data_IF_574379101530
#
_entry.id   IF_574379101530
#
_cell.length_a   1.000
_cell.length_b   1.000
_cell.length_c   1.000
_cell.angle_alpha   90.00
_cell.angle_beta   90.00
_cell.angle_gamma   90.00
#
_symmetry.space_group_name_H-M   'P 1'
#
loop_
_entity.id
_entity.type
_entity.pdbx_description
1 polymer ?
#
# COMPACT_ATOMS: atom_id res chain seq x y z
N UNK A 1 34.32 41.19 -31.83
CA UNK A 1 33.10 41.58 -30.56
C UNK A 1 32.49 40.31 -30.75
N UNK A 2 32.54 39.87 -29.91
CA UNK A 2 32.12 38.36 -29.49
C UNK A 2 31.19 38.81 -28.57
N UNK A 3 29.51 38.60 -29.24
CA UNK A 3 28.29 38.53 -28.64
C UNK A 3 28.49 37.11 -28.26
N UNK A 4 28.20 37.41 -26.30
CA UNK A 4 28.31 36.35 -25.75
C UNK A 4 26.94 35.84 -25.34
N UNK A 5 25.85 35.62 -25.77
CA UNK A 5 24.88 35.55 -25.31
C UNK A 5 24.53 34.71 -23.94
N UNK A 6 24.09 35.42 -23.20
CA UNK A 6 23.58 34.84 -21.45
C UNK A 6 22.53 34.24 -22.03
N UNK A 7 22.91 32.65 -21.46
CA UNK A 7 21.80 31.76 -20.77
C UNK A 7 20.55 32.34 -20.12
N UNK A 8 19.27 32.10 -20.19
CA UNK A 8 18.77 32.56 -19.12
C UNK A 8 19.04 31.61 -18.16
N UNK A 9 19.08 32.38 -16.76
CA UNK A 9 19.14 31.80 -15.54
C UNK A 9 17.68 30.34 -15.34
N UNK A 10 18.02 29.19 -14.67
CA UNK A 10 17.45 28.33 -14.24
C UNK A 10 16.11 28.64 -13.56
N UNK A 11 15.03 28.95 -14.01
CA UNK A 11 13.78 29.30 -12.88
C UNK A 11 13.87 28.24 -12.04
N UNK A 12 14.24 29.14 -10.59
CA UNK A 12 14.31 28.30 -9.50
C UNK A 12 12.82 26.87 -9.41
N UNK A 13 13.36 26.13 -9.10
CA UNK A 13 12.06 25.03 -9.22
C UNK A 13 11.18 25.76 -7.68
N UNK A 14 9.86 25.46 -7.83
CA UNK A 14 8.91 25.82 -6.66
C UNK A 14 9.53 24.56 -5.61
N UNK A 15 9.69 25.03 -3.93
CA UNK A 15 9.75 24.27 -3.42
C UNK A 15 8.16 23.09 -2.68
N UNK A 16 8.33 21.63 -2.50
CA UNK A 16 7.58 21.29 -2.06
C UNK A 16 6.04 21.81 -1.52
N UNK A 17 6.44 22.42 -0.84
CA UNK A 17 5.54 23.06 0.41
C UNK A 17 4.74 24.07 -0.18
N UNK A 18 5.75 24.96 -1.47
CA UNK A 18 4.64 25.73 -2.33
C UNK A 18 3.89 25.30 -3.45
N UNK A 19 4.30 23.67 -4.11
CA UNK A 19 3.56 22.99 -4.78
C UNK A 19 2.77 22.34 -4.02
N UNK A 20 2.69 22.21 -2.92
CA UNK A 20 0.98 21.47 -1.77
C UNK A 20 0.33 22.56 -1.48
N UNK A 21 0.68 23.87 -1.78
CA UNK A 21 -0.38 25.07 -1.05
C UNK A 21 -1.07 25.49 -2.94
N UNK A 22 -0.12 25.29 -3.85
CA UNK A 22 -1.24 25.68 -5.46
C UNK A 22 -2.13 24.00 -5.15
N UNK A 23 -1.75 22.75 -4.80
CA UNK A 23 -2.64 21.76 -4.95
C UNK A 23 -3.88 22.06 -3.58
N UNK A 24 -3.61 22.64 -2.49
CA UNK A 24 -4.68 22.76 -1.41
C UNK A 24 -6.23 23.72 -1.75
N UNK A 25 -5.51 25.10 -2.18
CA UNK A 25 -5.83 25.94 -2.74
C UNK A 25 -7.24 25.77 -3.66
N UNK A 26 -7.38 24.60 -4.44
CA UNK A 26 -8.12 23.76 -5.39
C UNK A 26 -8.79 22.37 -5.19
N UNK A 27 -8.95 22.28 -3.80
CA UNK A 27 -9.45 21.35 -3.21
C UNK A 27 -9.89 21.48 -1.85
N UNK A 28 -11.01 20.68 -1.27
CA UNK A 28 -11.68 21.12 -0.25
C UNK A 28 -11.64 19.99 1.03
N UNK A 29 -11.25 20.42 2.14
CA UNK A 29 -11.07 19.25 3.00
C UNK A 29 -12.36 18.53 3.81
N UNK A 30 -13.69 19.43 3.62
CA UNK A 30 -15.00 19.06 3.68
C UNK A 30 -15.52 19.26 2.96
N UNK A 31 -16.37 19.02 2.75
CA UNK A 31 -17.88 18.25 1.86
C UNK A 31 -17.32 17.28 0.41
N UNK A 32 -18.22 16.71 0.02
CA UNK A 32 -18.38 15.79 -0.85
C UNK A 32 -17.88 16.64 -2.20
N UNK A 33 -16.61 16.40 -2.75
CA UNK A 33 -15.89 17.07 -4.03
C UNK A 33 -16.94 15.98 -4.97
N UNK A 34 -17.33 17.75 -5.86
CA UNK A 34 -18.00 17.16 -7.37
C UNK A 34 -17.02 16.71 -7.68
N UNK A 35 -15.99 16.88 -8.49
CA UNK A 35 -14.98 16.75 -9.38
C UNK A 35 -13.74 16.11 -8.60
N UNK A 36 -12.94 15.37 -9.42
CA UNK A 36 -11.61 15.00 -9.38
C UNK A 36 -10.68 15.83 -8.71
N UNK A 37 -9.16 15.60 -8.86
CA UNK A 37 -8.57 16.68 -8.21
C UNK A 37 -7.73 17.34 -9.51
N UNK A 38 -6.79 18.77 -9.17
CA UNK A 38 -6.28 18.91 -9.69
C UNK A 38 -5.43 18.52 -10.65
N UNK A 39 -4.90 18.57 -11.80
CA UNK A 39 -3.61 18.12 -12.88
C UNK A 39 -2.46 17.57 -11.82
N UNK A 40 -1.82 18.26 -11.34
CA UNK A 40 -0.62 19.02 -9.97
C UNK A 40 -0.55 17.87 -9.16
N UNK A 41 -1.72 17.23 -8.80
CA UNK A 41 -1.81 16.47 -7.59
C UNK A 41 -1.53 14.81 -8.29
N UNK A 42 -1.67 14.63 -9.62
CA UNK A 42 -1.19 13.16 -10.61
C UNK A 42 0.17 13.43 -10.71
N UNK A 43 0.66 14.89 -11.56
CA UNK A 43 1.88 14.70 -12.62
C UNK A 43 2.97 15.53 -12.08
N UNK A 44 3.11 15.96 -10.37
CA UNK A 44 4.57 16.97 -9.91
C UNK A 44 5.09 15.65 -9.08
N UNK A 45 6.17 15.84 -9.16
CA UNK A 45 7.27 15.28 -8.29
C UNK A 45 6.94 15.61 -6.68
N UNK A 46 7.01 17.00 -6.58
CA UNK A 46 6.59 17.78 -5.29
C UNK A 46 5.31 16.98 -4.43
N UNK A 47 4.56 16.74 -5.41
CA UNK A 47 3.13 16.21 -4.58
C UNK A 47 3.60 14.37 -4.12
N UNK A 48 3.99 13.66 -5.15
CA UNK A 48 4.53 12.36 -5.01
C UNK A 48 5.59 12.04 -3.79
N UNK A 49 6.41 13.30 -3.53
CA UNK A 49 7.67 13.05 -2.44
C UNK A 49 6.74 13.63 -1.50
N UNK A 50 5.61 14.45 -1.22
CA UNK A 50 4.90 14.49 -0.24
C UNK A 50 4.08 13.55 0.50
N UNK A 51 3.56 12.73 -0.71
CA UNK A 51 2.49 11.22 -0.53
C UNK A 51 3.12 10.63 0.10
N UNK A 52 4.99 10.30 -0.33
CA UNK A 52 5.65 9.20 0.13
C UNK A 52 5.92 9.33 1.75
N UNK A 53 6.29 10.92 1.74
CA UNK A 53 6.58 11.24 3.24
C UNK A 53 5.37 11.17 4.17
N UNK A 54 3.98 11.55 3.87
CA UNK A 54 2.87 11.88 5.23
C UNK A 54 1.92 10.96 4.60
N UNK A 55 1.61 10.17 3.77
CA UNK A 55 0.50 9.52 3.52
C UNK A 55 1.51 7.81 3.24
N UNK A 56 2.22 7.32 2.72
CA UNK A 56 3.14 6.06 2.52
C UNK A 56 3.87 5.96 3.99
N UNK A 57 4.93 7.06 4.20
CA UNK A 57 5.56 6.60 5.50
C UNK A 57 4.74 7.02 6.81
N UNK A 58 4.00 8.27 6.68
CA UNK A 58 3.12 8.58 7.82
C UNK A 58 2.06 8.23 7.99
N UNK A 59 1.67 7.14 7.74
CA UNK A 59 0.51 6.12 7.78
C UNK A 59 0.56 4.71 7.99
N UNK A 60 -0.49 3.91 8.58
CA UNK A 60 -0.40 2.43 8.24
C UNK A 60 -0.21 1.94 6.75
N UNK A 61 1.01 1.87 6.13
CA UNK A 61 1.49 1.16 4.57
C UNK A 61 1.41 -0.20 5.23
N UNK A 62 0.39 -0.97 3.74
CA UNK A 62 1.20 -2.25 4.01
C UNK A 62 2.77 -2.80 3.16
N UNK A 63 3.34 -3.77 3.68
CA UNK A 63 4.47 -3.88 3.09
C UNK A 63 4.30 -5.59 2.69
N UNK A 64 3.17 -5.86 2.59
CA UNK A 64 3.17 -7.61 2.16
C UNK A 64 3.20 -8.13 2.89
N UNK A 65 2.92 -9.75 2.75
CA UNK A 65 1.89 -11.12 3.54
C UNK A 65 3.34 -11.17 4.26
N UNK A 66 2.84 -11.70 5.61
CA UNK A 66 3.83 -11.96 6.83
C UNK A 66 5.10 -12.97 5.96
N UNK A 67 4.60 -13.68 5.57
CA UNK A 67 5.08 -15.35 4.86
C UNK A 67 6.17 -14.76 4.07
N UNK A 68 6.54 -13.42 3.51
CA UNK A 68 7.31 -13.07 2.37
C UNK A 68 8.12 -12.26 2.93
N UNK A 69 7.75 -11.41 3.34
CA UNK A 69 8.14 -10.36 4.06
C UNK A 69 9.55 -10.17 4.69
N UNK A 70 9.76 -11.54 5.54
CA UNK A 70 10.87 -11.88 5.84
C UNK A 70 11.25 -13.32 5.33
N UNK A 71 10.63 -13.46 4.12
CA UNK A 71 10.98 -15.32 3.66
C UNK A 71 12.60 -15.34 4.11
N UNK A 72 12.55 -16.69 4.48
CA UNK A 72 14.22 -17.44 3.98
C UNK A 72 14.24 -17.74 2.68
N UNK A 73 15.12 -17.53 1.92
CA UNK A 73 15.17 -18.25 0.46
C UNK A 73 15.61 -20.15 1.36
N UNK A 74 15.99 -20.93 0.21
CA UNK A 74 15.64 -22.13 0.45
C UNK A 74 17.00 -22.54 1.67
N UNK A 75 17.28 -21.81 2.33
CA UNK A 75 18.61 -21.79 3.03
C UNK A 75 18.42 -21.39 4.79
N UNK A 76 18.93 -20.54 5.20
CA UNK A 76 18.95 -20.32 6.77
C UNK A 76 17.34 -19.30 6.74
N UNK A 77 16.64 -19.15 7.80
CA UNK A 77 15.47 -18.14 7.68
C UNK A 77 16.07 -16.66 8.07
N UNK A 78 15.93 -15.67 7.25
CA UNK A 78 15.87 -14.50 7.42
C UNK A 78 15.58 -13.56 8.71
N UNK A 79 16.71 -13.13 9.43
CA UNK A 79 17.06 -12.92 10.59
C UNK A 79 16.19 -10.99 10.33
N UNK A 80 17.03 -10.20 9.31
CA UNK A 80 16.10 -9.08 9.00
C UNK A 80 16.50 -8.87 7.71
N UNK A 81 15.79 -7.76 7.25
CA UNK A 81 15.33 -7.26 5.70
C UNK A 81 15.60 -5.67 6.33
N UNK A 82 16.37 -4.77 5.03
CA UNK A 82 16.09 -3.94 4.67
C UNK A 82 15.06 -3.36 3.84
N UNK A 83 13.86 -2.39 3.77
CA UNK A 83 13.04 -1.91 3.01
C UNK A 83 12.60 0.12 3.12
N UNK A 84 11.89 -0.12 1.80
CA UNK A 84 11.80 1.08 1.98
C UNK A 84 9.59 1.22 2.23
N UNK A 85 10.09 2.14 2.95
CA UNK A 85 8.18 2.77 3.12
C UNK A 85 8.54 4.27 3.01
N UNK A 86 7.36 4.51 1.84
CA UNK A 86 7.14 5.61 1.42
C UNK A 86 8.79 6.50 0.60
N UNK A 87 9.28 7.11 1.77
CA UNK A 87 11.03 7.40 1.22
C UNK A 87 11.69 7.27 2.28
N UNK A 88 10.94 6.34 3.91
CA UNK A 88 11.75 6.08 4.80
C UNK A 88 12.07 4.71 4.47
N UNK A 89 13.57 4.68 4.97
CA UNK A 89 14.45 3.21 5.03
C UNK A 89 14.18 2.45 6.07
N UNK A 90 13.66 1.55 6.22
CA UNK A 90 13.59 1.00 7.48
C UNK A 90 13.97 -0.72 7.19
N UNK A 91 14.41 -1.18 8.67
CA UNK A 91 14.95 -2.66 8.70
C UNK A 91 13.84 -3.37 9.84
N UNK A 92 13.18 -4.35 8.59
CA UNK A 92 12.54 -5.25 9.73
C UNK A 92 13.55 -6.08 10.07
N UNK A 93 12.66 -6.76 11.30
CA UNK A 93 13.85 -7.82 11.87
C UNK A 93 12.82 -9.17 12.79
N UNK A 94 13.05 -9.96 13.00
CA UNK A 94 12.92 -11.01 13.21
C UNK A 94 12.87 -11.44 15.03
N UNK A 95 12.55 -10.78 15.92
CA UNK A 95 13.17 -10.64 17.55
C UNK A 95 12.12 -12.26 17.78
N UNK A 96 13.21 -13.38 18.61
CA UNK A 96 12.82 -14.44 19.06
C UNK A 96 12.06 -14.21 20.28
N UNK A 97 12.05 -13.03 21.30
CA UNK A 97 11.62 -13.02 22.14
C UNK A 97 10.64 -12.30 22.09
N UNK A 98 9.94 -11.86 21.29
CA UNK A 98 8.43 -11.19 20.89
C UNK A 98 7.54 -12.00 20.54
N UNK A 99 6.78 -12.18 21.19
CA UNK A 99 5.25 -12.95 20.38
C UNK A 99 4.38 -12.53 19.81
N UNK A 100 4.00 -10.65 19.59
CA UNK A 100 3.21 -9.76 19.21
C UNK A 100 3.80 -9.65 17.67
N UNK A 101 2.70 -9.44 16.79
CA UNK A 101 2.97 -9.37 15.12
C UNK A 101 3.81 -10.06 15.00
N UNK A 102 4.08 -11.71 15.01
CA UNK A 102 4.66 -12.79 14.61
C UNK A 102 6.13 -12.67 15.03
N UNK A 103 6.47 -12.19 16.01
CA UNK A 103 8.06 -11.83 16.75
C UNK A 103 8.64 -10.33 15.87
N UNK A 104 7.76 -9.46 14.65
CA UNK A 104 8.61 -8.86 14.10
C UNK A 104 8.80 -7.27 14.75
N UNK A 105 9.90 -6.93 14.56
CA UNK A 105 10.08 -5.31 14.93
C UNK A 105 10.24 -4.64 13.81
N UNK A 106 10.57 -3.20 13.95
CA UNK A 106 10.71 -2.51 12.46
C UNK A 106 11.85 -1.28 13.10
N UNK A 107 12.66 -1.13 12.50
CA UNK A 107 13.73 0.06 13.12
C UNK A 107 13.92 0.76 11.78
N UNK A 108 13.87 2.55 12.35
CA UNK A 108 14.90 2.89 11.69
C UNK A 108 16.00 2.73 10.88
N UNK A 109 15.92 2.27 9.43
CA UNK A 109 17.52 1.39 8.90
C UNK A 109 18.66 2.45 9.14
N UNK A 110 19.32 2.93 10.54
CA UNK A 110 20.12 4.10 10.69
C UNK A 110 21.24 3.91 11.76
N UNK A 111 22.35 3.54 11.57
CA UNK A 111 22.94 3.30 12.79
C UNK A 111 23.14 4.42 13.74
N UNK A 112 23.03 4.68 14.96
CA UNK A 112 22.98 5.53 16.03
C UNK A 112 24.00 5.85 16.05
N UNK A 113 25.05 5.60 15.45
CA UNK A 113 26.56 6.16 15.83
C UNK A 113 27.02 7.63 15.09
N UNK A 114 26.70 7.64 14.04
CA UNK A 114 27.54 8.03 12.55
C UNK A 114 26.23 8.47 11.18
N UNK A 115 25.22 7.63 11.74
CA UNK A 115 24.04 7.84 10.89
C UNK A 115 24.19 6.55 9.27
N UNK A 116 25.37 5.79 9.43
CA UNK A 116 25.16 4.66 8.46
C UNK A 116 24.17 3.71 7.88
N UNK A 117 23.46 3.64 7.12
CA UNK A 117 22.50 2.51 6.64
C UNK A 117 23.00 1.43 7.32
N UNK A 118 22.21 0.50 8.27
CA UNK A 118 22.63 -0.68 8.81
C UNK A 118 22.63 -1.89 7.74
N UNK A 119 21.95 -1.78 6.43
CA UNK A 119 21.73 -2.34 5.60
C UNK A 119 21.51 -2.01 4.47
N UNK A 120 21.69 -2.49 3.21
CA UNK A 120 21.28 -1.15 2.06
C UNK A 120 19.73 -1.99 1.71
N UNK A 121 19.07 -0.66 1.03
CA UNK A 121 17.72 -1.30 0.32
C UNK A 121 17.62 -2.42 0.10
N UNK A 122 16.47 -2.53 -0.24
CA UNK A 122 16.09 -4.24 -0.71
C UNK A 122 17.14 -5.49 -0.12
N UNK A 123 18.03 -5.40 0.45
CA UNK A 123 19.13 -6.24 1.03
C UNK A 123 18.27 -7.26 2.64
N UNK A 124 18.59 -8.44 2.53
CA UNK A 124 18.89 -9.40 3.89
C UNK A 124 19.58 -9.93 3.93
N UNK A 125 19.47 -10.13 5.62
CA UNK A 125 20.53 -10.91 6.36
C UNK A 125 19.75 -12.24 7.37
N UNK A 126 20.47 -13.08 7.67
CA UNK A 126 20.03 -14.46 8.37
C UNK A 126 21.18 -14.45 9.66
N UNK A 127 22.07 -13.15 10.01
CA UNK A 127 22.61 -13.00 11.12
C UNK A 127 22.01 -12.35 12.01
N UNK A 128 22.84 -13.63 13.48
CA UNK A 128 21.69 -13.55 14.25
C UNK A 128 21.80 -11.80 15.19
N UNK A 129 23.05 -10.97 14.61
CA UNK A 129 22.73 -9.50 15.08
C UNK A 129 22.88 -8.78 13.96
N UNK A 130 22.25 -7.69 14.44
CA UNK A 130 22.57 -6.61 13.22
C UNK A 130 24.03 -5.59 13.27
N UNK A 131 25.07 -5.75 12.14
CA UNK A 131 26.20 -5.43 12.69
C UNK A 131 26.24 -4.11 11.30
N UNK A 132 26.29 -3.02 11.99
CA UNK A 132 26.66 -1.56 11.41
C UNK A 132 28.05 -1.39 10.19
N UNK A 133 27.83 -2.05 9.07
CA UNK A 133 29.07 -1.86 8.31
C UNK A 133 30.51 -1.33 8.64
N UNK A 134 30.30 0.11 9.40
CA UNK A 134 31.19 1.49 8.84
C UNK A 134 31.74 0.89 10.48
N UNK A 135 31.37 0.56 11.50
CA UNK A 135 32.60 0.92 12.80
C UNK A 135 32.23 -0.54 13.63
N UNK A 136 31.59 -1.33 12.79
CA UNK A 136 30.77 -2.67 13.98
C UNK A 136 30.41 -2.65 15.23
N UNK A 137 29.68 -1.18 15.50
CA UNK A 137 28.39 -0.92 15.83
C UNK A 137 27.49 -2.25 16.08
N UNK A 138 27.14 -3.12 16.91
CA UNK A 138 26.50 -4.50 16.86
C UNK A 138 24.94 -4.31 17.82
N UNK A 139 23.40 -4.37 17.28
CA UNK A 139 22.69 -4.71 17.65
C UNK A 139 22.27 -5.84 17.73
N UNK A 140 21.82 -6.58 18.78
CA UNK A 140 20.69 -7.47 19.14
C UNK A 140 19.14 -7.56 17.90
N UNK A 141 18.27 -8.17 17.27
CA UNK A 141 17.15 -8.74 16.75
C UNK A 141 16.11 -7.82 17.96
N UNK A 142 16.10 -7.74 19.02
CA UNK A 142 15.23 -6.31 19.05
C UNK A 142 15.62 -5.07 19.34
N UNK A 143 16.85 -4.92 18.57
CA UNK A 143 17.42 -3.08 18.57
C UNK A 143 18.34 -2.63 19.59
N UNK A 144 18.68 -3.41 21.15
CA UNK A 144 19.25 -2.98 21.59
C UNK A 144 21.05 -2.78 21.61
N UNK A 145 21.94 -2.11 21.48
CA UNK A 145 22.89 -1.96 21.39
C UNK A 145 23.64 -3.41 22.01
N UNK A 146 24.40 -4.20 21.87
CA UNK A 146 25.04 -5.14 21.99
C UNK A 146 26.71 -4.79 21.92
N UNK A 147 27.09 -4.09 21.31
CA UNK A 147 28.64 -3.99 21.21
C UNK A 147 28.54 -2.61 20.34
N UNK A 148 29.25 -1.59 20.98
CA UNK A 148 30.23 -0.76 20.61
C UNK A 148 31.72 -0.27 20.55
N UNK A 149 32.60 -1.58 19.99
CA UNK A 149 34.14 -0.96 19.91
C UNK A 149 34.89 0.34 20.18
N UNK A 150 35.54 0.17 21.41
CA UNK A 150 35.87 1.44 21.58
C UNK A 150 35.48 1.92 22.78
N UNK A 151 34.09 1.88 23.00
CA UNK A 151 33.61 2.36 24.29
C UNK A 151 32.91 1.67 25.50
N UNK A 152 33.55 0.36 25.84
CA UNK A 152 33.42 -0.69 26.68
C UNK A 152 33.66 0.34 27.82
N UNK A 153 34.68 0.76 27.94
CA UNK A 153 35.44 1.28 29.37
C UNK A 153 35.36 2.39 29.52
N UNK A 154 34.55 3.09 28.49
CA UNK A 154 34.19 4.98 28.58
C UNK A 154 33.45 5.38 29.60
N UNK A 155 33.93 6.15 30.45
CA UNK A 155 33.27 6.93 31.15
C UNK A 155 32.16 7.62 31.02
N UNK A 156 30.56 7.69 31.80
CA UNK A 156 29.00 7.69 30.97
C UNK A 156 29.01 7.90 29.81
N UNK A 157 29.45 6.58 29.44
CA UNK A 157 28.33 5.83 27.84
C UNK A 157 27.66 4.71 28.70
N UNK A 158 26.14 5.29 28.24
CA UNK A 158 25.28 3.82 28.52
C UNK A 158 24.83 3.03 27.14
N UNK A 159 25.09 2.24 26.90
CA UNK A 159 24.69 1.56 25.72
C UNK A 159 22.98 1.36 25.48
N UNK A 160 22.53 1.69 27.09
CA UNK A 160 20.92 1.16 26.63
C UNK A 160 20.62 2.92 25.88
N UNK A 161 21.01 4.11 25.98
CA UNK A 161 20.62 5.52 25.46
C UNK A 161 20.77 4.84 23.68
N UNK A 162 21.52 3.83 23.31
CA UNK A 162 21.56 3.83 21.98
C UNK A 162 21.53 2.79 21.15
N UNK A 163 20.21 2.17 21.73
CA UNK A 163 19.65 1.08 20.85
C UNK A 163 19.37 1.41 19.47
N UNK A 164 18.67 0.50 18.34
CA UNK A 164 17.95 1.01 17.30
C UNK A 164 16.53 2.36 17.54
N UNK A 165 16.20 2.91 16.88
CA UNK A 165 15.20 3.69 17.07
C UNK A 165 13.44 2.27 16.05
N UNK A 166 13.05 2.23 17.60
CA UNK A 166 11.92 1.06 17.16
C UNK A 166 10.83 1.81 16.45
N UNK A 167 10.37 1.46 15.18
CA UNK A 167 9.05 2.18 14.57
C UNK A 167 7.97 1.19 14.59
N UNK A 168 6.60 1.69 14.29
CA UNK A 168 5.09 0.52 14.66
C UNK A 168 5.29 -0.12 13.30
N UNK A 169 5.12 -1.38 13.61
CA UNK A 169 4.67 -2.46 12.50
C UNK A 169 3.58 -3.43 13.45
N UNK A 170 2.55 -3.91 12.59
CA UNK A 170 1.63 -4.90 12.93
C UNK A 170 1.20 -5.62 12.16
N UNK A 171 0.97 -6.74 12.80
CA UNK A 171 0.30 -8.06 11.50
C UNK A 171 -1.24 -7.87 11.37
N UNK A 172 -1.96 -8.17 10.39
CA UNK A 172 -3.32 -7.94 10.59
C UNK A 172 -3.69 -8.91 9.12
N UNK A 173 -4.75 -9.86 9.41
CA UNK A 173 -5.12 -10.54 8.62
C UNK A 173 -3.56 -11.71 7.40
N UNK A 174 -2.53 -11.41 8.12
CA UNK A 174 -1.64 -12.03 7.52
C UNK A 174 -1.04 -10.89 6.53
N UNK A 175 -0.97 -9.88 6.75
CA UNK A 175 -0.23 -8.91 6.00
C UNK A 175 0.12 -7.51 7.42
N UNK A 176 1.48 -7.57 6.58
CA UNK A 176 2.42 -6.99 7.68
C UNK A 176 2.60 -5.40 7.20
N UNK A 177 2.10 -4.15 8.22
CA UNK A 177 2.06 -2.93 7.93
C UNK A 177 2.68 -1.79 9.04
N UNK A 178 3.40 -0.91 8.92
CA UNK A 178 4.24 -0.20 9.21
C UNK A 178 3.64 1.14 8.87
N UNK A 179 4.20 1.96 10.21
CA UNK A 179 4.32 3.49 10.20
C UNK A 179 5.70 3.62 10.47
N UNK A 180 6.19 4.38 8.92
CA UNK A 180 7.88 4.92 8.79
C UNK A 180 8.56 6.11 9.89
N UNK A 181 7.55 7.55 9.70
CA UNK A 181 7.75 8.20 9.82
C UNK A 181 8.10 9.04 11.62
N UNK A 182 6.83 8.31 12.14
CA UNK A 182 7.12 8.15 13.86
C UNK A 182 7.56 7.02 14.88
N UNK A 183 8.04 7.22 15.77
CA UNK A 183 8.58 6.64 16.74
C UNK A 183 7.45 5.68 17.37
N UNK A 184 7.94 4.41 17.49
CA UNK A 184 6.83 3.63 18.27
C UNK A 184 6.95 4.50 19.89
N UNK A 185 5.28 4.39 19.96
CA UNK A 185 4.79 5.64 21.17
C UNK A 185 4.94 6.78 20.98
N UNK A 186 4.89 7.20 19.49
CA UNK A 186 4.61 8.68 19.14
C UNK A 186 3.25 9.09 19.35
N UNK A 187 3.02 10.28 19.23
CA UNK A 187 1.29 10.42 19.64
C UNK A 187 0.31 10.72 18.36
N UNK A 188 1.35 11.11 17.48
CA UNK A 188 1.46 11.16 15.69
C UNK A 188 1.27 9.60 15.30
N UNK A 189 1.46 8.58 15.94
CA UNK A 189 0.77 7.55 15.10
C UNK A 189 -0.91 7.06 15.38
N UNK A 190 -1.41 6.95 14.82
CA UNK A 190 -2.62 6.50 15.21
C UNK A 190 -2.74 5.22 15.32
N UNK A 191 -4.09 4.51 16.76
CA UNK A 191 -3.92 3.18 16.63
C UNK A 191 -4.44 2.36 15.49
N UNK A 192 -3.85 0.97 15.19
CA UNK A 192 -3.90 0.21 13.95
C UNK A 192 -5.47 -0.15 14.27
N UNK A 193 -5.91 -0.32 15.28
CA UNK A 193 -7.64 -0.32 15.05
C UNK A 193 -8.38 0.69 14.86
N UNK A 194 -7.91 1.86 14.89
CA UNK A 194 -8.59 3.21 14.49
C UNK A 194 -8.16 3.44 12.76
N UNK A 195 -7.22 3.13 12.36
CA UNK A 195 -7.02 2.49 11.05
C UNK A 195 -7.35 1.84 10.17
N UNK A 196 -8.26 0.80 10.97
CA UNK A 196 -8.96 -0.34 10.58
C UNK A 196 -10.59 0.00 10.48
N UNK A 197 -10.87 0.97 11.37
CA UNK A 197 -12.32 0.95 11.38
C UNK A 197 -12.79 -0.22 11.60
N UNK A 198 -14.15 0.27 10.68
CA UNK A 198 -15.17 -1.03 10.57
C UNK A 198 -15.03 -2.11 9.76
N UNK A 199 -13.83 -1.72 8.80
CA UNK A 199 -13.29 -2.91 7.83
C UNK A 199 -12.54 -4.05 8.58
N UNK A 200 -12.68 -4.18 9.51
CA UNK A 200 -11.99 -5.06 10.39
C UNK A 200 -13.34 -6.34 10.35
N UNK A 201 -14.41 -5.57 10.29
CA UNK A 201 -15.66 -6.92 10.45
C UNK A 201 -16.24 -7.59 9.43
N UNK A 202 -15.98 -6.73 8.11
CA UNK A 202 -16.13 -6.88 6.58
C UNK A 202 -15.45 -8.10 6.64
N UNK A 203 -13.84 -7.84 7.03
CA UNK A 203 -12.78 -8.86 6.05
C UNK A 203 -12.56 -10.44 7.30
N UNK A 204 -13.01 -9.95 8.38
CA UNK A 204 -13.06 -11.25 9.71
C UNK A 204 -13.77 -12.51 9.00
N UNK A 205 -15.37 -12.49 8.23
CA UNK A 205 -15.41 -13.47 7.90
C UNK A 205 -14.93 -14.28 6.75
N UNK A 206 -13.58 -13.80 5.60
CA UNK A 206 -12.68 -14.51 5.27
C UNK A 206 -11.65 -14.75 5.51
N UNK A 207 -11.50 -14.45 6.93
CA UNK A 207 -9.85 -15.23 7.79
C UNK A 207 -9.19 -15.06 6.94
N UNK A 208 -8.29 -14.14 6.55
CA UNK A 208 -7.08 -13.88 5.65
C UNK A 208 -5.87 -14.22 5.89
N UNK A 209 -5.88 -14.51 7.02
CA UNK A 209 -4.58 -15.43 7.97
C UNK A 209 -4.44 -16.74 7.96
N UNK A 210 -5.93 -17.15 7.53
CA UNK A 210 -5.45 -18.62 7.13
C UNK A 210 -5.73 -18.81 5.73
N UNK A 211 -5.32 -18.45 4.72
CA UNK A 211 -5.20 -18.28 3.05
C UNK A 211 -3.75 -18.43 3.01
N UNK A 212 -3.51 -18.69 1.91
CA UNK A 212 -2.05 -18.95 1.32
C UNK A 212 -2.06 -18.93 0.00
N UNK A 213 -1.33 -18.05 -0.74
CA UNK A 213 -0.91 -17.39 -1.68
C UNK A 213 -1.41 -18.98 -3.20
N UNK A 214 -1.88 -18.38 -4.12
CA UNK A 214 -2.18 -19.75 -5.31
C UNK A 214 -1.53 -18.85 -6.46
N UNK A 215 -1.30 -17.28 -6.53
CA UNK A 215 -0.27 -16.68 -7.82
C UNK A 215 -0.36 -16.05 -7.25
N UNK A 216 -0.04 -14.77 -8.17
CA UNK A 216 0.74 -13.49 -7.91
C UNK A 216 1.52 -13.22 -9.45
N UNK A 217 0.90 -12.61 -9.94
CA UNK A 217 1.41 -10.50 -11.07
C UNK A 217 1.28 -9.78 -10.40
N UNK A 218 2.31 -9.55 -11.31
CA UNK A 218 3.08 -7.89 -11.11
C UNK A 218 3.00 -7.07 -12.52
N UNK A 219 2.44 -5.84 -12.24
CA UNK A 219 2.63 -4.85 -13.43
C UNK A 219 3.19 -3.63 -12.97
N UNK A 220 3.77 -2.92 -14.16
CA UNK A 220 4.51 -1.67 -14.11
C UNK A 220 3.37 -0.56 -14.79
N UNK A 221 2.61 0.05 -14.22
CA UNK A 221 1.40 0.90 -15.16
C UNK A 221 1.70 2.35 -15.50
N UNK A 222 1.49 2.82 -16.72
CA UNK A 222 2.52 4.43 -16.56
C UNK A 222 1.11 5.10 -16.04
N UNK A 223 0.81 5.31 -14.74
CA UNK A 223 0.13 6.18 -14.30
C UNK A 223 0.09 5.86 -12.95
N UNK A 224 -0.40 7.57 -12.37
CA UNK A 224 -0.30 7.96 -11.20
C UNK A 224 -1.40 7.00 -10.59
N UNK A 225 -0.98 6.19 -8.96
CA UNK A 225 -1.71 5.22 -8.46
C UNK A 225 -2.83 6.13 -7.89
N UNK A 226 -3.33 7.24 -7.63
CA UNK A 226 -4.60 7.75 -7.40
C UNK A 226 -5.36 7.35 -8.74
N UNK A 227 -5.18 7.25 -9.60
CA UNK A 227 -5.58 7.17 -11.18
C UNK A 227 -6.24 5.72 -10.75
N UNK A 228 -5.18 5.24 -10.77
CA UNK A 228 -5.39 3.38 -10.17
C UNK A 228 -6.18 3.35 -8.99
N UNK A 229 -6.60 4.13 -8.36
CA UNK A 229 -7.35 4.12 -6.75
C UNK A 229 -8.68 4.37 -7.54
N UNK A 230 -9.00 5.40 -8.21
CA UNK A 230 -10.32 6.22 -8.56
C UNK A 230 -10.94 5.28 -9.69
N UNK A 231 -10.16 4.32 -10.46
CA UNK A 231 -10.87 3.80 -11.79
C UNK A 231 -10.88 2.56 -10.66
N UNK A 232 -10.39 1.71 -9.50
CA UNK A 232 -11.16 0.91 -8.55
C UNK A 232 -12.22 1.29 -8.12
N UNK A 233 -12.54 2.34 -7.97
CA UNK A 233 -13.91 2.59 -6.85
C UNK A 233 -15.14 3.40 -7.83
N UNK A 234 -15.07 2.85 -9.10
CA UNK A 234 -16.44 3.24 -9.61
C UNK A 234 -16.38 1.71 -10.64
N UNK A 235 -17.31 1.85 -10.91
CA UNK A 235 -18.04 0.79 -12.31
C UNK A 235 -18.82 1.60 -13.30
N UNK A 236 -18.58 2.81 -13.17
CA UNK A 236 -18.91 3.34 -14.40
C UNK A 236 -18.63 3.09 -15.87
N UNK A 237 -17.11 2.81 -15.91
CA UNK A 237 -16.78 2.33 -16.95
C UNK A 237 -17.16 0.96 -17.78
N UNK A 238 -17.29 -0.01 -16.56
CA UNK A 238 -17.50 -1.27 -16.30
C UNK A 238 -17.97 -1.67 -17.76
N UNK A 239 -19.34 -1.19 -18.25
CA UNK A 239 -20.64 -1.74 -19.62
C UNK A 239 -19.45 -1.84 -20.77
N UNK A 240 -18.31 -0.52 -20.88
CA UNK A 240 -17.50 -0.55 -21.78
C UNK A 240 -16.62 -1.12 -21.88
N UNK A 241 -15.74 -1.46 -21.03
CA UNK A 241 -14.33 -1.47 -21.15
C UNK A 241 -14.09 -3.49 -20.49
N UNK A 242 -15.61 -3.72 -19.49
CA UNK A 242 -15.45 -5.28 -19.19
C UNK A 242 -16.16 -5.78 -19.59
N UNK A 243 -15.91 -6.63 -20.74
CA UNK A 243 -17.39 -7.66 -21.42
C UNK A 243 -17.51 -8.81 -20.30
N UNK A 244 -16.09 -9.26 -20.02
CA UNK A 244 -16.08 -10.35 -19.29
C UNK A 244 -16.62 -10.54 -17.69
N UNK A 245 -16.40 -9.40 -16.86
CA UNK A 245 -16.55 -8.82 -15.78
C UNK A 245 -18.11 -8.26 -15.85
N UNK A 246 -18.78 -7.80 -16.52
CA UNK A 246 -20.52 -7.12 -16.82
C UNK A 246 -21.29 -8.53 -17.15
N UNK A 247 -20.66 -10.04 -17.54
CA UNK A 247 -21.45 -11.44 -18.06
C UNK A 247 -21.65 -11.88 -16.51
N UNK A 248 -20.00 -11.73 -15.10
CA UNK A 248 -20.98 -12.31 -14.04
C UNK A 248 -21.23 -11.36 -12.70
N UNK A 249 -20.88 -10.04 -13.25
CA UNK A 249 -21.48 -9.43 -12.28
C UNK A 249 -22.16 -7.34 -12.59
N UNK A 250 -23.53 -7.72 -12.27
CA UNK A 250 -24.25 -6.23 -12.84
C UNK A 250 -23.88 -5.53 -12.32
N UNK A 251 -22.77 -4.31 -13.29
CA UNK A 251 -22.18 -3.20 -13.25
C UNK A 251 -23.03 -2.08 -12.33
N UNK A 252 -23.72 -1.86 -12.20
CA UNK A 252 -24.73 -1.07 -11.07
C UNK A 252 -25.57 -1.74 -9.93
N UNK A 253 -24.77 -2.94 -9.44
CA UNK A 253 -24.83 -3.08 -8.17
C UNK A 253 -23.79 -3.14 -6.85
N UNK A 254 -23.54 -2.11 -7.15
CA UNK A 254 -22.43 -1.32 -6.37
C UNK A 254 -22.87 -0.80 -5.34
N UNK A 255 -22.81 -0.89 -4.21
CA UNK A 255 -23.20 -0.75 -3.02
C UNK A 255 -22.18 -0.26 -1.57
N UNK A 256 -21.72 0.77 -1.96
CA UNK A 256 -20.57 1.24 -1.34
C UNK A 256 -21.01 1.93 0.16
N UNK A 257 -20.01 1.90 1.33
CA UNK A 257 -20.00 2.09 2.19
C UNK A 257 -20.01 3.64 2.96
N UNK A 258 -20.50 3.74 4.01
CA UNK A 258 -19.66 5.13 5.08
C UNK A 258 -19.79 4.73 6.33
N UNK A 259 -18.24 4.63 6.42
CA UNK A 259 -18.28 3.70 7.59
C UNK A 259 -17.09 4.27 8.25
N UNK A 260 -16.65 4.21 9.67
CA UNK A 260 -15.58 4.92 9.97
C UNK A 260 -14.59 3.88 9.46
N UNK A 261 -13.13 4.45 9.53
CA UNK A 261 -11.64 3.90 9.23
C UNK A 261 -10.97 4.76 8.11
N UNK A 262 -9.50 4.19 7.76
CA UNK A 262 -8.74 4.79 7.14
C UNK A 262 -9.05 3.76 5.57
N UNK A 263 -10.59 3.62 5.15
CA UNK A 263 -10.49 2.57 3.91
C UNK A 263 -11.71 3.88 3.10
N UNK A 264 -11.90 3.18 2.24
CA UNK A 264 -13.00 3.56 1.21
C UNK A 264 -13.38 2.02 0.10
N UNK A 265 -14.51 1.37 -0.06
CA UNK A 265 -14.98 0.67 -0.57
C UNK A 265 -16.58 0.07 -0.32
N UNK A 266 -17.41 -0.77 -1.20
CA UNK A 266 -18.35 -1.50 -1.59
C UNK A 266 -18.49 -2.79 -1.33
N UNK A 267 -19.50 -3.30 -1.39
CA UNK A 267 -19.89 -4.39 -1.72
C UNK A 267 -20.36 -4.47 -3.39
N UNK A 268 -20.46 -5.54 -4.27
CA UNK A 268 -21.25 -6.10 -5.49
C UNK A 268 -21.80 -7.29 -5.40
N UNK A 269 -23.08 -7.87 -6.25
CA UNK A 269 -23.30 -8.79 -6.42
C UNK A 269 -23.07 -9.69 -7.18
N UNK A 270 -22.81 -10.92 -7.47
CA UNK A 270 -23.00 -12.13 -8.82
C UNK A 270 -24.04 -12.05 -9.01
N UNK A 271 -24.21 -12.32 -10.45
CA UNK A 271 -25.20 -12.71 -11.11
C UNK A 271 -25.52 -14.07 -11.10
N UNK A 272 -27.33 -14.40 -11.21
CA UNK A 272 -27.63 -15.26 -10.48
C UNK A 272 -26.98 -16.79 -11.65
N UNK A 273 -26.81 -17.59 -11.08
CA UNK A 273 -26.11 -18.44 -11.52
C UNK A 273 -24.29 -18.64 -11.59
N UNK A 274 -23.79 -17.47 -11.28
CA UNK A 274 -22.47 -17.46 -11.17
C UNK A 274 -22.20 -17.37 -9.39
N UNK A 275 -21.05 -18.23 -9.19
CA UNK A 275 -20.44 -18.78 -8.34
C UNK A 275 -19.84 -17.95 -7.62
N UNK A 276 -18.48 -17.32 -8.23
CA UNK A 276 -17.49 -16.48 -8.34
C UNK A 276 -17.12 -15.60 -9.52
N UNK A 277 -16.20 -14.74 -9.37
CA UNK A 277 -15.67 -13.32 -10.31
C UNK A 277 -14.50 -14.50 -10.64
N UNK A 278 -15.14 -15.55 -12.42
CA UNK A 278 -14.64 -16.15 -13.44
C UNK A 278 -15.00 -15.89 -14.49
N UNK A 279 -14.43 -16.74 -15.43
CA UNK A 279 -14.74 -16.49 -17.37
C UNK A 279 -15.87 -16.95 -17.44
N UNK A 280 -16.25 -18.53 -16.75
CA UNK A 280 -17.46 -19.31 -17.12
C UNK A 280 -17.92 -18.86 -15.48
N UNK A 281 -18.44 -17.84 -14.75
CA UNK A 281 -19.00 -18.18 -13.46
C UNK A 281 -18.53 -19.42 -12.26
N UNK A 282 -18.17 -20.42 -12.80
CA UNK A 282 -17.53 -21.72 -11.82
C UNK A 282 -16.89 -21.36 -10.70
N UNK A 283 -16.51 -21.47 -9.41
CA UNK A 283 -15.66 -21.45 -8.64
C UNK A 283 -14.01 -21.81 -9.22
N UNK A 284 -13.40 -20.68 -8.87
CA UNK A 284 -12.05 -20.80 -8.79
C UNK A 284 -11.65 -21.30 -7.96
N UNK A 285 -11.72 -21.18 -6.87
CA UNK A 285 -11.19 -22.66 -5.55
C UNK A 285 -12.31 -22.87 -4.89
N UNK A 286 -11.60 -23.58 -3.20
CA UNK A 286 -12.54 -24.16 -2.38
C UNK A 286 -13.15 -23.09 -1.64
N UNK A 287 -14.68 -22.85 -1.42
CA UNK A 287 -15.59 -22.06 -0.89
C UNK A 287 -14.80 -21.47 0.49
N UNK A 288 -14.91 -20.36 0.85
CA UNK A 288 -14.68 -19.57 1.79
C UNK A 288 -15.75 -20.09 3.28
N UNK A 289 -15.79 -20.97 4.21
CA UNK A 289 -16.79 -20.75 5.27
C UNK A 289 -17.57 -19.76 5.65
N UNK A 290 -18.63 -19.40 5.73
CA UNK A 290 -19.21 -18.23 6.39
C UNK A 290 -19.25 -16.96 5.72
N UNK A 291 -19.06 -17.02 4.49
CA UNK A 291 -19.14 -15.91 3.69
C UNK A 291 -20.50 -15.63 2.94
N UNK A 292 -21.16 -14.80 2.43
CA UNK A 292 -21.85 -14.44 1.16
C UNK A 292 -21.73 -15.08 0.19
N UNK A 293 -22.24 -16.25 -0.04
CA UNK A 293 -21.71 -16.82 -1.78
C UNK A 293 -22.01 -16.06 -2.82
N UNK A 294 -22.85 -14.44 -2.97
CA UNK A 294 -23.62 -13.68 -3.76
C UNK A 294 -22.60 -12.64 -3.71
N UNK A 295 -21.89 -12.26 -2.43
CA UNK A 295 -21.48 -11.10 -2.66
C UNK A 295 -19.70 -10.92 -2.66
N UNK A 296 -19.46 -9.89 -3.08
CA UNK A 296 -17.90 -9.53 -3.55
C UNK A 296 -17.61 -8.32 -2.49
N UNK A 297 -16.69 -8.30 -2.05
CA UNK A 297 -16.15 -6.93 -1.23
C UNK A 297 -15.06 -6.29 -2.17
N UNK A 298 -15.39 -5.18 -2.35
CA UNK A 298 -14.10 -3.97 -2.80
C UNK A 298 -13.66 -2.84 -2.19
N UNK A 299 -12.61 -3.35 -1.17
CA UNK A 299 -12.10 -2.74 -0.26
C UNK A 299 -10.61 -2.12 -0.67
N UNK A 300 -9.93 -0.31 -0.68
CA UNK A 300 -9.27 0.10 -0.06
C UNK A 300 -9.01 0.49 1.31
N UNK A 301 -8.04 -0.01 1.51
CA UNK A 301 -7.18 -0.26 3.21
C UNK A 301 -6.33 0.66 2.78
N UNK A 302 -6.36 2.64 2.87
CA UNK A 302 -5.42 3.32 2.56
C UNK A 302 -4.04 2.98 3.05
N UNK A 303 -2.95 3.62 2.67
CA UNK A 303 -3.07 4.17 1.23
C UNK A 303 -2.95 2.85 -0.07
N UNK A 304 -2.51 1.59 0.79
CA UNK A 304 -1.83 0.92 -0.68
C UNK A 304 -2.27 -0.55 -0.92
N UNK A 305 -3.27 -0.66 0.09
CA UNK A 305 -4.22 -2.30 -0.19
C UNK A 305 -5.00 -2.26 -0.37
N UNK A 306 -5.63 -3.09 -2.19
CA UNK A 306 -6.72 -2.79 -2.18
C UNK A 306 -6.95 -4.66 -2.17
N UNK A 307 -8.38 -5.02 -1.49
CA UNK A 307 -8.37 -6.20 -1.41
C UNK A 307 -10.41 -6.52 -1.94
N UNK A 308 -10.01 -7.68 -2.70
CA UNK A 308 -11.64 -8.13 -3.20
C UNK A 308 -11.26 -9.29 -2.90
N UNK A 309 -12.49 -9.68 -1.77
CA UNK A 309 -12.77 -10.74 -0.94
C UNK A 309 -14.06 -11.01 -1.97
N UNK A 310 -13.52 -12.31 -2.61
CA UNK A 310 -14.44 -13.37 -3.20
C UNK A 310 -15.20 -14.57 -2.48
N UNK A 311 -16.50 -15.33 -2.87
CA UNK A 311 -16.41 -16.38 -1.53
C UNK A 311 -15.76 -17.80 -1.79
N UNK A 312 -14.55 -17.51 -2.60
CA UNK A 312 -13.75 -18.73 -2.65
C UNK A 312 -12.36 -18.44 -2.43
N UNK A 313 -11.84 -16.97 -2.80
CA UNK A 313 -10.39 -16.77 -2.57
C UNK A 313 -10.48 -14.99 -2.66
N UNK A 314 -9.47 -14.16 -1.81
CA UNK A 314 -9.48 -13.41 -1.60
C UNK A 314 -8.36 -12.68 -2.83
N UNK A 315 -8.43 -11.57 -3.21
CA UNK A 315 -7.53 -11.23 -4.76
C UNK A 315 -7.25 -9.66 -4.00
N UNK A 316 -5.51 -9.70 -3.77
CA UNK A 316 -5.31 -8.33 -3.48
C UNK A 316 -4.48 -7.20 -4.09
N UNK A 317 -4.56 -5.85 -4.60
CA UNK A 317 -3.18 -4.85 -5.19
C UNK A 317 -2.43 -4.44 -4.34
N UNK A 318 -1.33 -4.76 -3.87
CA UNK A 318 -0.52 -3.84 -3.48
C UNK A 318 0.42 -2.73 -4.28
N UNK A 319 -0.02 -1.62 -3.93
CA UNK A 319 -0.09 -0.73 -4.77
C UNK A 319 1.70 0.48 -4.38
N UNK A 320 1.91 0.70 -5.38
CA UNK A 320 4.13 0.54 -5.16
C UNK A 320 3.70 2.29 -5.95
N UNK A 321 3.97 3.62 -5.94
CA UNK A 321 4.27 4.80 -6.62
C UNK A 321 5.70 4.58 -6.98
N UNK A 322 6.03 4.90 -8.14
CA UNK A 322 7.32 4.64 -8.59
C UNK A 322 8.10 6.38 -8.85
N UNK A 323 6.97 6.91 -9.81
CA UNK A 323 7.39 8.33 -10.37
C UNK A 323 5.49 8.76 -10.36
N UNK A 324 5.41 9.87 -10.23
CA UNK A 324 3.88 10.84 -11.02
C UNK A 324 3.41 9.82 -11.38
N UNK A 325 3.79 10.11 -12.50
CA UNK A 325 3.16 8.81 -13.81
C UNK A 325 3.33 7.27 -14.16
N UNK A 326 3.62 6.84 -13.03
CA UNK A 326 4.11 5.68 -13.00
C UNK A 326 3.78 4.95 -11.69
N UNK A 327 3.63 3.31 -11.33
CA UNK A 327 3.00 2.81 -10.33
C UNK A 327 3.48 1.43 -10.94
N UNK A 328 3.92 1.15 -9.96
CA UNK A 328 4.08 -0.84 -9.32
C UNK A 328 2.98 -1.68 -8.79
N UNK A 329 2.48 -2.74 -9.25
CA UNK A 329 1.63 -3.33 -8.23
C UNK A 329 1.66 -4.54 -8.52
N UNK A 330 1.69 -5.28 -7.04
CA UNK A 330 1.34 -7.01 -6.69
C UNK A 330 -0.10 -7.16 -6.69
N UNK A 331 -0.19 -8.23 -7.65
CA UNK A 331 -1.88 -8.81 -7.40
C UNK A 331 -1.21 -9.86 -6.73
N UNK A 332 -1.99 -10.41 -5.85
CA UNK A 332 -1.90 -12.18 -5.06
C UNK A 332 -3.31 -12.42 -4.81
N UNK A 333 -3.60 -13.45 -5.37
CA UNK A 333 -4.55 -14.61 -5.29
C UNK A 333 -4.40 -15.16 -3.89
N UNK A 334 -5.14 -15.42 -2.84
CA UNK A 334 -5.15 -16.52 -1.42
C UNK A 334 -5.98 -16.74 -1.48
N UNK A 335 -6.35 -18.08 -1.53
CA UNK A 335 -7.27 -19.41 -0.87
C UNK A 335 -6.93 -20.23 -0.24
N UNK A 336 -8.07 -20.67 0.40
CA UNK A 336 -7.91 -22.07 1.43
C UNK A 336 -6.94 -23.05 0.72
N UNK A 337 -6.40 -23.82 2.11
CA UNK A 337 -5.26 -24.55 1.63
C UNK A 337 -5.62 -26.04 1.16
N UNK A 338 -5.44 -26.16 0.29
CA UNK A 338 -6.25 -27.59 -0.11
C UNK A 338 -6.13 -28.66 1.06
N UNK A 339 -7.14 -29.11 1.09
CA UNK A 339 -7.48 -30.64 2.29
C UNK A 339 -6.62 -31.57 2.09
N UNK A 340 -6.70 -32.25 0.54
CA UNK A 340 -5.54 -33.06 0.08
C UNK A 340 -4.37 -33.01 0.02
N UNK A 341 -4.00 -31.61 0.15
CA UNK A 341 -2.34 -31.43 0.81
C UNK A 341 -1.93 -30.75 -0.82
N UNK A 342 -2.58 -30.51 -1.83
CA UNK A 342 -2.09 -30.39 -3.06
C UNK A 342 -1.91 -28.52 -3.51
N UNK A 343 -1.39 -28.61 -4.36
CA UNK A 343 -0.69 -27.18 -4.64
C UNK A 343 -2.10 -25.71 -4.32
N UNK A 344 -1.80 -24.97 -4.01
CA UNK A 344 -3.08 -23.87 -3.83
C UNK A 344 -3.34 -23.43 -5.59
N UNK A 345 -4.86 -23.88 -5.73
CA UNK A 345 -4.76 -22.68 -7.39
C UNK A 345 -5.61 -22.17 -7.38
N UNK A 346 -5.73 -21.06 -8.42
CA UNK A 346 -6.64 -20.42 -7.97
C UNK A 346 -6.55 -19.50 -10.00
N UNK A 347 -6.34 -20.72 -10.76
CA UNK A 347 -6.02 -20.18 -12.49
C UNK A 347 -7.40 -19.81 -13.11
N UNK A 348 -8.60 -20.27 -12.84
CA UNK A 348 -9.59 -19.20 -13.24
C UNK A 348 -9.58 -17.86 -12.72
N UNK A 349 -9.48 -17.50 -11.43
CA UNK A 349 -9.63 -16.36 -10.96
C UNK A 349 -8.21 -15.08 -11.61
N UNK A 350 -7.20 -16.01 -11.47
CA UNK A 350 -6.17 -15.36 -12.25
C UNK A 350 -6.26 -14.71 -13.72
N UNK A 351 -7.02 -16.08 -14.65
CA UNK A 351 -7.12 -15.54 -15.95
C UNK A 351 -7.75 -14.37 -15.92
N UNK A 352 -8.74 -14.73 -14.94
CA UNK A 352 -10.17 -13.79 -15.15
C UNK A 352 -9.71 -12.13 -15.15
N UNK A 353 -9.21 -11.90 -13.95
CA UNK A 353 -8.71 -10.50 -13.48
C UNK A 353 -7.74 -10.33 -13.89
N UNK A 354 -6.44 -10.83 -14.54
CA UNK A 354 -5.32 -10.31 -15.88
C UNK A 354 -6.27 -10.03 -16.79
N UNK A 355 -6.85 -10.57 -17.66
CA UNK A 355 -7.65 -9.60 -18.30
C UNK A 355 -8.44 -8.52 -18.09
N UNK A 356 -9.34 -8.28 -16.80
CA UNK A 356 -9.75 -6.97 -16.07
C UNK A 356 -8.94 -5.94 -15.95
N UNK A 357 -7.56 -6.45 -15.53
CA UNK A 357 -6.51 -5.64 -14.93
C UNK A 357 -5.92 -4.80 -15.91
N UNK A 358 -5.64 -5.69 -17.05
CA UNK A 358 -5.02 -5.02 -18.51
C UNK A 358 -6.14 -4.33 -19.58
N UNK A 359 -7.22 -4.46 -19.32
CA UNK A 359 -8.38 -3.24 -19.34
C UNK A 359 -8.49 -2.37 -18.74
N UNK A 360 -7.97 -2.04 -17.71
CA UNK A 360 -8.16 -1.09 -16.25
C UNK A 360 -6.81 -0.40 -16.14
N UNK A 361 -5.38 -0.61 -16.89
CA UNK A 361 -4.14 -0.29 -17.19
C UNK A 361 -3.98 0.23 -18.19
N UNK A 362 -4.91 -0.10 -19.28
CA UNK A 362 -4.74 0.55 -20.86
C UNK A 362 -6.08 1.66 -20.12
N UNK A 363 -7.17 2.44 -19.27
CA UNK A 363 -7.70 3.29 -19.17
C UNK A 363 -6.67 4.10 -18.21
N UNK A 364 -6.40 3.53 -17.38
CA UNK A 364 -5.57 4.64 -16.20
C UNK A 364 -4.43 5.44 -17.07
N UNK A 365 -3.72 4.70 -18.41
CA UNK A 365 -2.06 5.32 -18.78
C UNK A 365 -3.64 6.53 -19.72
N UNK A 366 -4.64 5.55 -20.38
CA UNK A 366 -4.95 6.80 -21.29
C UNK A 366 -5.23 8.34 -20.15
N UNK A 367 -5.80 8.05 -19.02
CA UNK A 367 -6.26 9.04 -18.29
C UNK A 367 -5.00 9.75 -18.11
N UNK A 368 -3.75 9.01 -17.58
CA UNK A 368 -2.71 9.77 -17.37
C UNK A 368 -1.72 10.48 -18.51
N UNK A 369 -2.13 10.23 -19.71
CA UNK A 369 -1.85 10.88 -20.63
C UNK A 369 -2.98 11.99 -21.04
N UNK A 370 -3.65 11.85 -21.01
CA UNK A 370 -4.65 13.27 -20.60
C UNK A 370 -4.58 14.21 -19.47
N UNK A 371 -4.37 14.15 -18.52
CA UNK A 371 -3.99 14.84 -17.22
C UNK A 371 -2.89 15.90 -17.62
N UNK A 372 -1.95 15.36 -18.38
CA UNK A 372 -0.75 16.22 -19.31
C UNK A 372 -1.06 17.09 -20.37
N UNK A 373 -2.33 17.52 -20.81
CA UNK A 373 -3.10 18.18 -21.63
C UNK A 373 -3.10 19.51 -20.54
N UNK A 374 -2.08 20.85 -21.36
CA UNK A 374 -2.28 22.16 -21.01
C UNK A 374 -4.21 22.43 -21.24
N UNK A 375 -4.85 21.27 -21.56
CA UNK A 375 -6.34 22.02 -21.85
C UNK A 375 -7.36 21.14 -20.52
N UNK A 376 -6.64 20.16 -19.45
CA UNK A 376 -7.52 19.88 -18.58
C UNK A 376 -7.59 20.06 -17.28
N UNK A 377 -9.22 20.31 -17.16
CA UNK A 377 -9.71 20.85 -16.47
C UNK A 377 -10.56 19.48 -15.14
N UNK A 378 -10.48 19.74 -13.99
CA UNK A 378 -11.14 18.68 -13.27
C UNK A 378 -12.43 18.18 -13.75
N UNK A 379 -12.87 17.26 -14.07
CA UNK A 379 -14.27 16.67 -14.72
C UNK A 379 -15.54 16.54 -13.28
N UNK A 380 -16.43 16.90 -13.25
CA UNK A 380 -17.06 16.15 -12.46
C UNK A 380 -17.54 14.91 -12.19
N UNK A 381 -17.94 13.70 -11.30
CA UNK A 381 -18.24 12.98 -10.62
C UNK A 381 -19.79 12.98 -11.23
N UNK A 382 -20.29 11.47 -11.81
CA UNK A 382 -21.39 11.27 -11.49
C UNK A 382 -22.08 10.57 -10.48
N UNK A 383 -23.43 10.77 -10.16
CA UNK A 383 -23.66 10.28 -8.84
C UNK A 383 -23.49 9.01 -8.60
N UNK A 384 -22.97 7.79 -9.53
CA UNK A 384 -22.90 6.54 -8.92
C UNK A 384 -20.92 6.40 -8.67
N UNK A 385 -19.98 7.44 -8.80
CA UNK A 385 -18.90 7.82 -8.57
C UNK A 385 -18.85 7.94 -7.22
N UNK A 386 -19.56 8.14 -6.09
CA UNK A 386 -19.50 8.83 -4.61
C UNK A 386 -18.46 7.65 -4.02
N UNK A 387 -17.81 6.79 -4.12
CA UNK A 387 -16.80 6.23 -3.57
C UNK A 387 -15.65 6.55 -4.10
N UNK A 388 -15.37 6.97 -5.29
CA UNK A 388 -14.72 7.70 -6.07
C UNK A 388 -14.51 9.37 -5.57
N UNK A 389 -15.69 10.02 -5.26
CA UNK A 389 -15.71 11.60 -4.21
C UNK A 389 -15.25 11.07 -2.77
N UNK A 390 -15.66 10.02 -2.06
CA UNK A 390 -14.80 9.83 -0.88
C UNK A 390 -13.37 9.48 -0.53
N UNK A 391 -13.28 8.99 -1.99
CA UNK A 391 -11.34 8.60 -1.99
C UNK A 391 -10.88 9.98 -2.10
N UNK A 392 -11.16 10.86 -2.98
CA UNK A 392 -11.28 12.57 -3.25
C UNK A 392 -11.00 13.15 -2.00
N UNK A 393 -12.10 12.96 -0.90
CA UNK A 393 -12.03 13.78 0.39
C UNK A 393 -11.26 13.22 0.98
N UNK A 394 -10.43 12.09 0.93
CA UNK A 394 -9.97 11.48 2.49
C UNK A 394 -8.44 11.99 1.66
N UNK A 395 -7.97 11.84 0.28
CA UNK A 395 -6.81 12.93 -0.04
C UNK A 395 -6.88 14.22 0.30
N UNK A 396 -7.31 14.97 0.10
CA UNK A 396 -8.24 15.99 0.02
C UNK A 396 -8.11 16.55 2.04
N UNK A 397 -8.23 15.99 3.08
CA UNK A 397 -7.72 16.19 4.21
C UNK A 397 -6.62 15.61 4.22
N UNK A 398 -5.70 14.74 3.49
CA UNK A 398 -4.63 14.46 4.24
C UNK A 398 -3.73 16.12 3.57
N UNK A 399 -3.99 16.11 2.38
CA UNK A 399 -3.45 17.73 2.30
C UNK A 399 -3.42 18.71 2.78
N UNK A 400 -4.38 18.82 3.58
CA UNK A 400 -4.49 19.86 4.23
C UNK A 400 -3.89 19.54 6.16
N UNK A 401 -3.20 18.34 6.16
CA UNK A 401 -2.79 17.74 6.74
C UNK A 401 -3.29 17.31 8.57
N UNK A 402 -4.93 16.68 7.70
CA UNK A 402 -6.01 16.54 8.58
C UNK A 402 -5.85 14.66 8.64
N UNK A 403 -6.16 14.23 9.77
CA UNK A 403 -6.31 12.54 9.62
C UNK A 403 -7.07 12.23 8.50
N UNK A 404 -6.47 10.56 7.93
CA UNK A 404 -7.47 9.93 6.56
C UNK A 404 -8.62 8.67 7.79
N UNK A 405 -8.80 8.74 9.05
CA UNK A 405 -9.57 8.15 9.63
C UNK A 405 -10.48 8.46 9.95
#
# INVERSE_FOLDING_TARGET
MTLHAELPAPTAAASTESVMDQVRAQVRPEGVPDRMLPATAYTSDAVLAWERRNLLAGTWACLGRIDEVLAGGTGKPMTHRALMVGDVQVLLARDPGRSEDGGLRLFANTCRHRGHELLATDESSSRATILCPYHAWTFNLDGSLRAAPGFRDLDGFDPAEFGLIELPVRVWGGWVFAHALHPLGSADVPDFETHLGALAGIIEPYAPERLVLAGRHTYEIAANWKVIAENYHECYHCPLIHPELCQVSPPDSGDNYDLPGAWVGGAMILRDGMATMSLTGELAATPIPGVDPTRIEYLHLLPNLLVSAHPDYVMTHRIVPLEPGRTWIECSWLVLPPADGSAPTAERAIEFWDITNRQDWGACESVQRGLSSPHFAPGPFAPNEDAVAQFVTTISKAYHGRPIT
#
